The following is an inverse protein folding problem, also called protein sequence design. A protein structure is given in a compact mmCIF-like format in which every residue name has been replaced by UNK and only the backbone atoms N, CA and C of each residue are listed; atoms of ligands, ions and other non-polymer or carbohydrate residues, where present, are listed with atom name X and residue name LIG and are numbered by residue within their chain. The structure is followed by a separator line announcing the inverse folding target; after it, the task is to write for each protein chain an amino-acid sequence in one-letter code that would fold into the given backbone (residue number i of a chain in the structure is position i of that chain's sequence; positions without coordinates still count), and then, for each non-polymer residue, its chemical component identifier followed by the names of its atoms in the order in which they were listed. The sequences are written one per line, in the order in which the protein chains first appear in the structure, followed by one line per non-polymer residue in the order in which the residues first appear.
data_IF_707362678103
#
_entry.id   IF_707362678103
#
_cell.length_a   1.000
_cell.length_b   1.000
_cell.length_c   1.000
_cell.angle_alpha   90.00
_cell.angle_beta   90.00
_cell.angle_gamma   90.00
#
_symmetry.space_group_name_H-M   'P 1'
#
loop_
_entity.id
_entity.type
_entity.pdbx_description
1 polymer ?
#
# COMPACT_ATOMS: atom_id res chain seq x y z
N UNK A 1 41.26 -2.94 -20.81
CA UNK A 1 41.13 -1.85 -20.26
C UNK A 1 40.40 -0.97 -20.85
N UNK A 2 39.30 -0.64 -21.41
CA UNK A 2 38.82 0.05 -22.06
C UNK A 2 37.50 0.39 -21.60
N UNK A 3 36.73 1.12 -21.13
CA UNK A 3 35.41 1.79 -20.70
C UNK A 3 34.85 2.73 -19.71
N UNK A 4 35.78 3.51 -19.30
CA UNK A 4 35.97 4.93 -18.60
C UNK A 4 35.93 6.36 -19.11
N UNK A 5 36.50 6.13 -20.35
CA UNK A 5 37.22 7.06 -20.94
C UNK A 5 36.60 7.89 -22.72
N UNK A 6 35.14 7.28 -23.07
CA UNK A 6 34.04 7.22 -24.09
C UNK A 6 33.19 7.71 -23.69
N UNK A 7 32.52 8.73 -22.82
CA UNK A 7 31.71 9.59 -22.69
C UNK A 7 31.47 10.31 -23.74
N UNK A 8 30.47 10.76 -23.76
CA UNK A 8 30.01 11.74 -25.27
C UNK A 8 30.60 13.36 -24.97
N UNK A 9 30.83 13.90 -23.06
CA UNK A 9 31.27 14.39 -22.99
C UNK A 9 32.83 14.58 -22.96
N UNK A 10 33.32 13.35 -22.99
CA UNK A 10 35.21 13.32 -23.44
C UNK A 10 35.02 13.25 -25.01
N UNK A 11 34.33 12.89 -25.88
CA UNK A 11 34.38 13.40 -27.20
C UNK A 11 34.23 14.71 -27.63
N UNK A 12 32.68 15.18 -27.51
CA UNK A 12 33.29 16.78 -27.26
C UNK A 12 34.16 17.68 -27.01
N UNK A 13 34.95 16.98 -25.82
CA UNK A 13 36.33 17.85 -25.35
C UNK A 13 37.21 17.42 -26.65
N UNK A 14 37.24 16.17 -27.17
CA UNK A 14 38.40 16.06 -28.06
C UNK A 14 38.27 16.09 -29.23
N UNK A 15 37.18 16.74 -29.78
CA UNK A 15 36.04 17.47 -30.74
C UNK A 15 36.87 18.83 -31.04
N UNK A 16 36.26 19.71 -29.63
CA UNK A 16 36.91 20.45 -29.52
C UNK A 16 38.87 20.77 -29.33
N UNK A 17 39.17 20.00 -28.78
CA UNK A 17 40.98 20.04 -29.16
C UNK A 17 41.80 20.10 -30.54
N UNK A 18 40.86 18.65 -30.76
CA UNK A 18 40.97 18.60 -32.61
C UNK A 18 41.14 19.74 -33.67
N UNK A 19 40.42 21.06 -33.21
CA UNK A 19 40.13 22.06 -34.13
C UNK A 19 41.09 23.40 -33.51
N UNK A 20 41.36 22.94 -32.15
CA UNK A 20 42.49 24.14 -31.27
C UNK A 20 43.99 23.85 -31.73
N UNK A 21 44.30 22.44 -32.05
CA UNK A 21 45.44 22.16 -32.61
C UNK A 21 45.25 21.99 -33.83
N UNK A 22 44.64 22.19 -34.88
CA UNK A 22 44.52 22.46 -36.15
C UNK A 22 44.94 23.97 -36.33
N UNK A 23 43.92 24.73 -35.63
CA UNK A 23 44.44 26.29 -35.90
C UNK A 23 45.86 26.50 -35.14
N UNK A 24 46.42 26.11 -34.09
CA UNK A 24 47.45 26.05 -33.70
C UNK A 24 48.85 25.78 -35.12
N UNK A 25 48.36 24.74 -36.07
CA UNK A 25 49.25 24.64 -37.18
C UNK A 25 49.01 25.24 -38.27
N UNK A 26 48.15 25.98 -38.26
CA UNK A 26 47.80 26.75 -39.54
C UNK A 26 48.28 27.92 -39.02
N UNK A 27 48.24 28.80 -37.56
CA UNK A 27 49.27 29.67 -37.35
C UNK A 27 50.69 29.40 -37.18
N UNK A 28 51.05 28.48 -37.68
CA UNK A 28 52.66 28.54 -37.93
C UNK A 28 53.33 27.14 -37.06
N UNK A 29 52.74 26.08 -36.43
CA UNK A 29 53.15 25.24 -35.45
C UNK A 29 53.22 23.88 -36.39
N UNK A 30 53.95 23.71 -37.29
CA UNK A 30 54.07 23.09 -38.24
C UNK A 30 54.18 21.47 -37.67
N UNK A 31 54.62 21.38 -36.94
CA UNK A 31 55.19 19.83 -36.10
C UNK A 31 53.84 19.10 -35.90
N UNK A 32 52.61 20.18 -35.77
CA UNK A 32 51.14 19.26 -35.55
C UNK A 32 50.83 18.69 -36.77
N UNK A 33 50.60 17.16 -36.65
CA UNK A 33 49.89 16.86 -38.19
C UNK A 33 48.91 16.17 -37.54
N UNK A 34 48.02 15.31 -38.09
CA UNK A 34 46.88 14.45 -37.77
C UNK A 34 47.39 13.45 -36.96
N UNK A 35 48.80 12.81 -37.25
CA UNK A 35 49.15 11.92 -36.43
C UNK A 35 49.39 11.97 -35.24
N UNK A 36 49.95 13.32 -34.80
CA UNK A 36 50.38 13.20 -33.73
C UNK A 36 48.95 14.17 -32.72
N UNK A 37 47.79 14.52 -33.72
CA UNK A 37 46.83 14.96 -32.95
C UNK A 37 45.87 14.05 -32.37
N UNK A 38 45.48 12.65 -32.77
CA UNK A 38 45.26 11.68 -32.68
C UNK A 38 45.81 10.85 -31.57
N UNK A 39 47.39 10.77 -31.15
CA UNK A 39 48.33 10.56 -30.41
C UNK A 39 48.07 11.19 -29.42
N UNK A 40 47.61 12.33 -29.35
CA UNK A 40 47.80 13.31 -28.12
C UNK A 40 46.21 13.46 -27.41
N UNK A 41 45.17 13.07 -28.28
CA UNK A 41 43.81 13.07 -27.51
C UNK A 41 43.43 11.74 -27.81
N UNK A 42 44.26 11.15 -28.11
CA UNK A 42 44.08 9.09 -27.49
C UNK A 42 42.90 8.82 -28.68
N UNK A 43 42.84 9.37 -30.07
CA UNK A 43 41.60 8.69 -30.63
C UNK A 43 42.16 8.40 -31.92
N UNK A 44 41.19 7.93 -32.49
CA UNK A 44 42.17 7.33 -34.07
C UNK A 44 42.30 8.75 -35.20
N UNK A 45 43.15 8.10 -36.22
CA UNK A 45 43.67 9.33 -37.13
C UNK A 45 42.25 9.79 -37.76
N UNK A 46 41.21 8.82 -38.02
CA UNK A 46 40.08 8.61 -38.28
C UNK A 46 39.51 9.78 -37.90
N UNK A 47 39.21 9.94 -36.85
CA UNK A 47 38.46 10.76 -36.05
C UNK A 47 38.82 12.15 -35.94
N UNK A 48 39.82 12.34 -36.05
CA UNK A 48 40.78 13.69 -36.35
C UNK A 48 40.33 14.12 -37.89
N UNK A 49 40.69 13.19 -39.05
CA UNK A 49 40.34 13.57 -40.42
C UNK A 49 38.75 13.98 -40.63
N UNK A 50 38.02 13.21 -39.83
CA UNK A 50 36.71 13.66 -39.59
C UNK A 50 36.57 15.14 -39.49
N UNK A 51 37.47 15.60 -38.31
CA UNK A 51 37.22 16.88 -38.10
C UNK A 51 38.08 17.84 -38.66
N UNK A 52 38.66 17.58 -39.49
CA UNK A 52 39.87 18.14 -39.80
C UNK A 52 39.64 19.77 -40.24
N UNK A 53 38.34 19.36 -41.55
CA UNK A 53 37.59 20.62 -42.17
C UNK A 53 36.08 21.09 -40.84
N UNK A 54 36.19 21.26 -40.32
CA UNK A 54 35.35 21.23 -39.31
C UNK A 54 35.43 22.73 -38.71
N UNK A 55 34.21 23.24 -37.84
CA UNK A 55 34.60 24.62 -37.13
C UNK A 55 34.09 24.14 -35.99
N UNK A 56 33.76 25.37 -34.99
CA UNK A 56 33.58 25.15 -33.37
C UNK A 56 32.32 24.43 -33.18
N UNK A 57 31.59 25.26 -34.28
CA UNK A 57 29.68 25.36 -34.27
C UNK A 57 29.33 24.05 -34.81
N UNK A 58 30.12 23.23 -35.74
CA UNK A 58 30.02 22.21 -35.93
C UNK A 58 30.41 21.03 -35.20
N UNK A 59 31.33 21.40 -34.05
CA UNK A 59 31.39 20.48 -33.02
C UNK A 59 30.32 20.27 -32.12
N UNK A 60 29.45 21.18 -31.53
CA UNK A 60 28.45 21.04 -31.13
C UNK A 60 27.08 21.03 -31.63
N UNK A 61 27.21 20.15 -33.16
CA UNK A 61 25.82 20.51 -33.83
C UNK A 61 25.52 18.68 -32.47
N UNK A 62 24.02 19.14 -32.72
CA UNK A 62 23.39 18.35 -31.94
C UNK A 62 22.59 16.88 -32.79
N UNK A 63 23.47 15.98 -32.07
CA UNK A 63 22.92 14.64 -32.28
C UNK A 63 21.77 13.94 -32.35
N UNK A 64 21.32 14.69 -31.54
CA UNK A 64 19.75 14.58 -30.91
C UNK A 64 18.62 13.61 -31.58
N UNK A 65 19.36 13.70 -33.11
CA UNK A 65 18.75 13.49 -34.26
C UNK A 65 18.89 11.47 -35.01
N UNK A 66 19.94 11.07 -34.31
CA UNK A 66 20.64 9.97 -34.19
C UNK A 66 19.96 8.44 -33.46
N UNK A 67 18.88 9.10 -33.24
CA UNK A 67 18.38 8.03 -32.32
C UNK A 67 17.32 6.94 -33.03
N UNK A 68 17.03 5.94 -32.66
CA UNK A 68 16.13 4.95 -33.58
C UNK A 68 14.27 5.83 -33.48
N UNK A 69 13.85 5.56 -34.67
CA UNK A 69 12.60 6.81 -34.83
C UNK A 69 11.45 6.33 -34.02
N UNK A 70 10.70 7.12 -32.76
CA UNK A 70 9.65 6.77 -32.42
C UNK A 70 8.71 5.64 -32.15
N UNK A 71 8.92 4.89 -32.16
CA UNK A 71 8.23 3.77 -32.21
C UNK A 71 6.36 3.88 -32.11
N UNK A 72 6.23 5.30 -31.68
CA UNK A 72 4.56 5.14 -31.10
C UNK A 72 3.99 6.67 -32.14
N UNK A 73 3.09 6.82 -33.04
CA UNK A 73 2.44 7.84 -33.22
C UNK A 73 2.13 8.91 -32.50
N UNK A 74 1.70 9.93 -32.77
CA UNK A 74 1.12 10.94 -32.05
C UNK A 74 -0.47 10.33 -31.53
N UNK A 75 -0.95 9.47 -33.17
CA UNK A 75 -2.41 9.23 -32.46
C UNK A 75 -2.51 8.14 -31.72
N UNK A 76 -1.56 7.35 -31.72
CA UNK A 76 -1.35 6.21 -30.54
C UNK A 76 -0.97 6.96 -29.25
N UNK A 77 -0.02 7.66 -29.04
CA UNK A 77 -0.32 8.21 -28.23
C UNK A 77 -1.14 9.28 -27.24
N UNK A 78 -2.03 9.62 -27.83
CA UNK A 78 -3.60 10.20 -27.92
C UNK A 78 -4.35 8.75 -27.33
N UNK A 79 -4.31 8.00 -28.05
CA UNK A 79 -5.06 6.78 -27.04
C UNK A 79 -4.54 6.36 -26.44
N UNK A 80 -3.18 6.15 -25.81
CA UNK A 80 -2.43 5.92 -24.51
C UNK A 80 -2.99 7.05 -23.34
N UNK A 81 -2.73 8.47 -23.86
CA UNK A 81 -3.12 9.39 -23.05
C UNK A 81 -5.18 9.30 -22.31
N UNK A 82 -5.43 9.34 -23.19
CA UNK A 82 -7.15 9.34 -22.72
C UNK A 82 -7.88 8.05 -22.19
N UNK A 83 -6.51 6.39 -22.65
CA UNK A 83 -6.81 5.29 -21.73
C UNK A 83 -6.30 5.27 -19.81
N UNK A 84 -5.45 6.55 -19.84
CA UNK A 84 -4.02 6.75 -18.94
C UNK A 84 -5.40 7.43 -17.85
N UNK A 85 -5.82 6.62 -16.58
CA UNK A 85 -6.89 7.15 -15.79
C UNK A 85 -8.39 6.79 -15.63
N UNK A 86 -8.69 5.52 -16.82
CA UNK A 86 -9.41 4.43 -16.44
C UNK A 86 -9.52 3.42 -16.34
N UNK A 87 -10.22 2.87 -15.67
CA UNK A 87 -9.74 1.25 -14.79
C UNK A 87 -10.17 0.26 -16.20
N UNK A 88 -9.26 -0.96 -16.13
CA UNK A 88 -9.34 -1.95 -17.02
C UNK A 88 -8.15 -1.77 -18.43
N UNK A 89 -7.62 -0.97 -18.41
CA UNK A 89 -6.68 -0.24 -19.53
C UNK A 89 -5.33 -0.65 -19.45
N UNK A 90 -4.45 -1.74 -19.18
CA UNK A 90 -3.85 -2.39 -19.23
C UNK A 90 -2.66 -2.30 -20.12
N UNK A 91 -1.56 -1.90 -20.17
CA UNK A 91 -0.54 -2.02 -21.38
C UNK A 91 -1.25 -2.84 -22.59
N UNK A 92 -0.91 -4.41 -22.38
CA UNK A 92 -2.06 -5.30 -23.11
C UNK A 92 -3.34 -4.70 -24.02
N UNK A 93 -4.04 -4.35 -23.12
CA UNK A 93 -5.30 -4.19 -23.89
C UNK A 93 -5.22 -2.52 -24.87
N UNK A 94 -4.46 -1.76 -24.25
CA UNK A 94 -4.14 -0.40 -25.40
C UNK A 94 -3.15 -0.45 -26.01
N UNK A 95 -2.52 -1.63 -26.20
CA UNK A 95 -1.56 -2.22 -27.24
C UNK A 95 -2.43 -2.52 -28.06
N UNK A 96 -3.59 -4.02 -27.63
CA UNK A 96 -4.70 -4.13 -28.52
C UNK A 96 -5.52 -2.87 -29.55
N UNK A 97 -6.11 -1.87 -28.90
CA UNK A 97 -6.46 -1.34 -29.14
C UNK A 97 -6.04 -0.12 -30.29
N UNK A 98 -4.54 -0.04 -30.32
CA UNK A 98 -3.60 0.71 -31.11
C UNK A 98 -3.49 -0.27 -32.35
N UNK A 99 -3.07 -1.07 -31.86
CA UNK A 99 -3.48 -2.31 -33.05
C UNK A 99 -4.49 -2.23 -34.29
N UNK A 100 -5.61 -2.31 -33.78
CA UNK A 100 -6.66 -2.43 -34.11
C UNK A 100 -7.48 -0.82 -34.92
N UNK A 101 -6.98 0.03 -34.24
CA UNK A 101 -7.42 1.60 -34.57
C UNK A 101 -6.27 2.49 -35.56
N UNK A 102 -4.96 2.61 -34.91
CA UNK A 102 -4.10 2.89 -35.99
C UNK A 102 -3.42 1.69 -36.95
N UNK A 103 -3.69 0.19 -37.08
CA UNK A 103 -2.63 -0.30 -37.68
C UNK A 103 -1.50 0.05 -37.28
N UNK A 104 -0.66 0.12 -35.80
CA UNK A 104 0.10 -0.15 -35.55
C UNK A 104 1.03 -1.32 -34.25
N UNK A 105 1.80 -1.31 -35.17
CA UNK A 105 2.37 -2.55 -33.76
C UNK A 105 3.13 -1.72 -32.45
N UNK A 106 2.54 -2.32 -31.33
CA UNK A 106 3.22 -1.75 -29.88
C UNK A 106 2.55 -3.03 -28.92
N UNK A 107 4.11 -2.85 -28.30
CA UNK A 107 3.90 -4.07 -26.93
C UNK A 107 3.26 -3.04 -25.71
N UNK A 108 2.23 -4.36 -24.83
CA UNK A 108 2.13 -3.35 -23.24
C UNK A 108 3.55 -2.95 -22.72
N UNK A 109 4.53 -3.31 -23.17
CA UNK A 109 6.09 -3.07 -22.69
C UNK A 109 6.21 -1.25 -23.00
N UNK A 110 6.22 -0.83 -24.84
CA UNK A 110 5.97 0.17 -24.98
C UNK A 110 4.94 1.67 -24.36
N UNK A 111 4.10 0.99 -24.17
CA UNK A 111 2.64 1.68 -23.34
C UNK A 111 3.46 1.85 -21.77
N UNK A 112 3.42 0.81 -21.18
CA UNK A 112 4.18 1.24 -19.97
C UNK A 112 5.38 2.15 -19.87
N UNK A 113 6.22 2.17 -21.08
CA UNK A 113 7.00 2.85 -20.85
C UNK A 113 6.94 4.50 -21.38
N UNK A 114 5.53 4.31 -21.92
CA UNK A 114 5.29 5.73 -22.36
C UNK A 114 4.37 6.26 -21.08
N UNK A 115 3.81 6.11 -20.51
CA UNK A 115 3.13 6.23 -19.10
C UNK A 115 4.36 7.06 -18.37
N UNK A 116 4.90 6.10 -18.03
CA UNK A 116 6.60 6.60 -16.66
C UNK A 116 7.32 7.45 -17.65
N UNK A 117 7.14 7.84 -18.91
CA UNK A 117 8.00 8.89 -19.01
C UNK A 117 7.39 9.91 -19.02
N UNK A 118 5.67 9.96 -19.05
CA UNK A 118 4.37 11.21 -18.58
C UNK A 118 4.57 11.33 -17.32
N UNK A 119 5.45 10.55 -16.93
CA UNK A 119 5.51 10.80 -15.00
C UNK A 119 4.03 10.00 -14.16
N UNK A 120 3.28 9.26 -14.94
CA UNK A 120 2.16 8.47 -14.77
C UNK A 120 2.69 7.44 -13.94
N UNK A 121 1.49 6.96 -12.98
CA UNK A 121 1.76 5.40 -12.34
C UNK A 121 1.06 4.94 -11.69
N UNK A 122 1.63 3.55 -11.40
CA UNK A 122 -0.03 2.33 -11.56
C UNK A 122 -0.44 2.78 -9.96
N UNK A 123 -1.63 2.81 -10.14
CA UNK A 123 -2.12 2.69 -8.81
C UNK A 123 -3.32 1.47 -8.57
N UNK A 124 -3.34 1.13 -7.54
CA UNK A 124 -4.84 0.31 -7.22
C UNK A 124 -5.93 0.87 -7.01
N UNK A 125 -7.07 0.10 -7.60
CA UNK A 125 -8.53 0.39 -7.09
C UNK A 125 -8.57 -0.17 -5.21
N UNK A 126 -8.90 1.33 -4.68
CA UNK A 126 -9.34 0.43 -3.75
C UNK A 126 -10.92 0.15 -3.33
N UNK A 127 -11.18 -1.10 -3.09
CA UNK A 127 -12.37 -1.06 -2.70
C UNK A 127 -13.20 -0.85 -1.59
N UNK A 128 -14.41 -0.14 -1.83
CA UNK A 128 -14.84 0.97 -0.61
C UNK A 128 -15.79 0.55 -0.82
N UNK A 129 -16.95 0.17 0.89
CA UNK A 129 -17.81 -0.83 0.90
C UNK A 129 -18.96 0.44 0.79
N UNK A 130 -19.88 0.07 0.13
CA UNK A 130 -20.85 0.81 -0.26
C UNK A 130 -21.98 1.52 0.76
N UNK A 131 -21.91 2.26 1.20
CA UNK A 131 -22.57 3.02 2.77
C UNK A 131 -23.89 3.81 1.95
N UNK A 132 -25.13 3.47 2.80
CA UNK A 132 -25.95 4.22 2.33
C UNK A 132 -25.73 5.86 2.57
N UNK A 133 -26.37 6.85 2.07
CA UNK A 133 -26.64 8.36 2.58
C UNK A 133 -26.63 8.34 4.68
N UNK A 134 -27.67 7.76 5.14
CA UNK A 134 -27.91 7.35 6.09
C UNK A 134 -26.44 7.28 7.33
N UNK A 135 -25.40 6.48 6.44
CA UNK A 135 -24.65 5.87 7.18
C UNK A 135 -23.82 6.79 6.72
N UNK A 136 -23.47 7.29 5.90
CA UNK A 136 -22.64 8.34 5.66
C UNK A 136 -22.66 9.65 6.64
N UNK A 137 -23.78 9.48 6.69
CA UNK A 137 -24.22 11.03 7.76
C UNK A 137 -24.16 11.24 9.58
N UNK A 138 -24.58 9.52 9.95
CA UNK A 138 -24.67 9.81 10.96
C UNK A 138 -23.06 9.43 11.29
N UNK A 139 -22.30 8.94 10.57
CA UNK A 139 -20.36 8.73 10.71
C UNK A 139 -20.14 10.26 10.73
N UNK A 140 -20.72 11.31 9.76
CA UNK A 140 -20.06 12.66 9.53
C UNK A 140 -20.67 13.42 10.99
N UNK A 141 -21.73 13.42 11.25
CA UNK A 141 -22.14 13.51 12.75
C UNK A 141 -21.17 13.32 13.76
N UNK A 142 -20.66 12.02 14.18
CA UNK A 142 -20.04 11.36 15.22
C UNK A 142 -18.96 12.05 14.64
N UNK A 143 -18.00 11.94 13.94
CA UNK A 143 -16.47 12.53 13.59
C UNK A 143 -17.07 14.47 14.32
N UNK A 144 -17.77 14.79 13.49
CA UNK A 144 -17.88 16.51 14.12
C UNK A 144 -18.31 16.05 15.27
N UNK A 145 -19.17 16.03 16.11
CA UNK A 145 -19.07 15.94 17.46
C UNK A 145 -18.19 15.43 18.16
N UNK A 146 -17.18 14.29 18.04
CA UNK A 146 -16.42 13.79 18.51
C UNK A 146 -14.73 14.56 18.32
N UNK A 147 -15.00 15.56 17.37
CA UNK A 147 -13.53 16.76 16.90
C UNK A 147 -13.63 17.67 18.14
N UNK A 148 -14.87 18.30 18.29
CA UNK A 148 -14.24 19.06 20.21
C UNK A 148 -13.66 18.65 21.31
N UNK A 149 -13.62 17.15 21.00
CA UNK A 149 -13.40 16.57 22.03
C UNK A 149 -11.54 16.59 22.73
N UNK A 150 -11.50 16.56 23.91
CA UNK A 150 -9.92 16.62 23.90
C UNK A 150 -9.88 15.06 24.43
N UNK A 151 -8.50 15.02 25.04
CA UNK A 151 -7.66 13.89 25.20
C UNK A 151 -8.11 12.84 26.62
N UNK A 152 -8.49 14.30 27.26
CA UNK A 152 -9.48 13.85 29.07
C UNK A 152 -10.68 13.32 28.56
N UNK A 153 -11.27 13.74 27.75
CA UNK A 153 -12.66 13.00 27.45
C UNK A 153 -12.32 11.93 26.78
N UNK A 154 -11.36 11.48 25.82
CA UNK A 154 -11.35 9.98 25.29
C UNK A 154 -10.61 8.85 26.68
N UNK A 155 -10.19 9.47 27.01
CA UNK A 155 -9.22 8.34 28.38
C UNK A 155 -10.22 8.19 29.16
N UNK A 156 -11.67 8.57 29.41
CA UNK A 156 -13.22 8.04 29.84
C UNK A 156 -13.69 6.88 29.39
N UNK A 157 -13.32 6.61 27.82
CA UNK A 157 -13.63 5.47 27.11
C UNK A 157 -13.38 4.24 27.89
N UNK A 158 -14.41 3.36 27.17
CA UNK A 158 -14.10 1.64 27.26
C UNK A 158 -14.71 1.54 26.48
N UNK A 159 -14.01 1.21 25.09
CA UNK A 159 -14.60 0.74 23.62
C UNK A 159 -13.83 -0.72 23.96
N UNK A 160 -15.34 -1.84 23.36
CA UNK A 160 -15.22 -2.96 23.09
C UNK A 160 -15.41 -3.48 21.81
N UNK A 161 -15.63 -4.95 21.69
CA UNK A 161 -16.33 -5.43 20.67
C UNK A 161 -15.72 -6.92 20.60
N UNK A 162 -16.20 -7.68 19.59
CA UNK A 162 -15.95 -9.36 19.86
C UNK A 162 -15.20 -9.85 18.43
N UNK A 163 -14.60 -10.42 18.71
CA UNK A 163 -13.44 -11.41 17.82
C UNK A 163 -13.66 -12.22 17.79
N UNK A 164 -13.32 -13.01 16.61
CA UNK A 164 -13.27 -14.70 16.14
C UNK A 164 -11.74 -14.68 15.65
N UNK A 165 -10.94 -15.59 16.95
CA UNK A 165 -10.01 -16.38 16.63
C UNK A 165 -9.73 -17.44 16.07
N UNK A 166 -9.25 -17.89 14.74
CA UNK A 166 -9.27 -18.77 14.09
C UNK A 166 -7.96 -19.85 14.33
N UNK A 167 -8.25 -21.19 14.44
CA UNK A 167 -6.76 -22.02 14.67
C UNK A 167 -6.03 -22.17 13.79
N UNK A 168 -6.94 -21.71 12.74
CA UNK A 168 -5.73 -21.92 11.69
C UNK A 168 -6.48 -20.95 10.38
N UNK A 169 -5.75 -20.20 9.79
CA UNK A 169 -5.68 -19.27 9.20
C UNK A 169 -5.85 -19.74 7.63
N UNK A 170 -6.44 -19.04 7.01
CA UNK A 170 -6.52 -19.37 5.22
C UNK A 170 -5.48 -18.80 4.62
N UNK A 171 -5.00 -19.30 3.95
CA UNK A 171 -3.76 -18.49 3.16
C UNK A 171 -4.32 -17.44 2.36
N UNK A 172 -3.32 -16.76 2.30
CA UNK A 172 -3.56 -15.33 1.60
C UNK A 172 -2.59 -15.30 0.56
N UNK A 173 -3.10 -15.36 -0.78
CA UNK A 173 -2.59 -15.51 -2.28
C UNK A 173 -1.00 -14.62 -2.40
N UNK A 174 -1.19 -13.53 -1.79
CA UNK A 174 -0.54 -12.16 -1.84
C UNK A 174 1.31 -12.28 -1.14
N UNK A 175 0.34 -12.81 0.33
CA UNK A 175 1.80 -12.65 1.34
C UNK A 175 2.19 -14.10 1.42
N UNK A 176 1.63 -15.31 1.19
CA UNK A 176 1.78 -16.78 1.56
C UNK A 176 2.68 -17.00 -0.28
N UNK A 177 3.52 -16.07 -0.86
CA UNK A 177 4.18 -16.27 -2.01
C UNK A 177 5.06 -17.42 -1.62
N UNK A 178 5.25 -18.09 -2.24
CA UNK A 178 6.44 -19.00 -2.55
C UNK A 178 7.55 -18.90 -3.46
N UNK A 179 8.61 -18.69 -3.15
CA UNK A 179 9.31 -18.81 -4.41
C UNK A 179 10.42 -19.83 -4.57
N UNK A 180 10.39 -20.55 -6.17
CA UNK A 180 10.88 -21.36 -5.95
C UNK A 180 11.43 -21.60 -7.36
N UNK A 181 12.62 -22.64 -7.26
CA UNK A 181 13.52 -22.63 -9.24
C UNK A 181 11.93 -23.49 -10.08
N UNK A 182 11.77 -24.81 -9.16
CA UNK A 182 10.49 -25.66 -9.34
C UNK A 182 9.38 -25.79 -8.45
N UNK A 183 8.84 -26.75 -8.56
CA UNK A 183 7.75 -26.84 -7.57
C UNK A 183 8.18 -28.27 -6.86
N UNK A 184 8.61 -29.15 -7.54
CA UNK A 184 9.61 -30.32 -6.55
C UNK A 184 10.39 -29.64 -5.50
N UNK A 185 10.67 -28.27 -5.78
CA UNK A 185 11.61 -27.60 -4.13
C UNK A 185 11.23 -26.88 -3.28
N UNK A 186 9.78 -26.96 -3.30
CA UNK A 186 8.59 -27.13 -2.13
C UNK A 186 8.28 -27.97 -1.57
N UNK A 187 8.36 -27.93 -0.22
CA UNK A 187 8.48 -29.18 0.81
C UNK A 187 6.85 -29.54 0.78
N UNK A 188 6.24 -30.21 0.95
CA UNK A 188 4.56 -30.81 0.54
C UNK A 188 3.93 -29.88 1.97
N UNK A 189 4.56 -29.77 2.97
CA UNK A 189 3.95 -28.41 4.53
C UNK A 189 4.25 -27.11 3.66
N UNK A 190 4.59 -26.72 2.95
CA UNK A 190 4.50 -25.05 2.36
C UNK A 190 4.00 -25.03 1.26
N UNK A 191 3.88 -25.61 0.33
CA UNK A 191 2.86 -26.23 -0.75
C UNK A 191 1.41 -26.50 -0.50
N UNK A 192 0.92 -26.91 0.85
CA UNK A 192 -0.25 -27.94 0.80
C UNK A 192 -0.81 -27.43 2.71
N UNK A 193 -1.85 -26.75 2.63
CA UNK A 193 -2.37 -26.51 4.08
C UNK A 193 -3.71 -27.61 4.33
N UNK A 194 -3.90 -28.32 5.07
CA UNK A 194 -4.81 -28.80 5.51
C UNK A 194 -6.20 -27.87 6.12
N UNK A 195 -6.90 -27.95 5.46
CA UNK A 195 -8.20 -26.95 6.03
C UNK A 195 -9.63 -27.75 5.80
N UNK A 196 -9.89 -27.90 6.95
CA UNK A 196 -11.38 -27.80 7.66
C UNK A 196 -12.28 -27.07 7.11
N UNK A 197 -13.42 -27.48 6.47
CA UNK A 197 -14.70 -26.91 6.36
C UNK A 197 -15.41 -25.83 7.23
N UNK A 198 -15.24 -26.06 8.27
CA UNK A 198 -15.50 -25.37 9.75
C UNK A 198 -14.45 -25.30 10.74
N UNK A 199 -13.60 -24.22 10.08
CA UNK A 199 -12.40 -24.18 11.31
C UNK A 199 -12.91 -23.78 12.69
N UNK A 200 -12.06 -24.25 13.51
CA UNK A 200 -12.24 -24.15 15.28
C UNK A 200 -12.09 -22.40 15.23
N UNK A 201 -12.99 -21.51 15.94
CA UNK A 201 -12.51 -20.59 16.20
C UNK A 201 -12.83 -20.26 17.90
N UNK A 202 -12.29 -19.39 18.48
CA UNK A 202 -12.16 -18.92 20.00
C UNK A 202 -12.99 -18.01 19.40
N UNK A 203 -14.23 -17.23 20.33
CA UNK A 203 -14.65 -16.17 20.60
C UNK A 203 -14.03 -15.09 21.63
N UNK A 204 -13.82 -14.52 21.23
CA UNK A 204 -13.11 -13.43 22.30
C UNK A 204 -13.71 -12.25 22.71
N UNK A 205 -14.45 -11.61 24.03
CA UNK A 205 -14.70 -10.16 24.20
C UNK A 205 -13.76 -9.54 24.18
N UNK A 206 -13.37 -8.18 23.85
CA UNK A 206 -12.58 -7.40 24.80
C UNK A 206 -12.94 -5.93 24.74
N UNK A 207 -12.63 -5.33 25.93
CA UNK A 207 -12.60 -3.87 26.44
C UNK A 207 -11.72 -3.58 26.76
N UNK A 208 -11.09 -2.36 26.62
CA UNK A 208 -9.82 -1.80 27.26
C UNK A 208 -10.53 -0.46 27.50
N UNK A 209 -9.48 -0.01 28.66
CA UNK A 209 -9.62 1.68 29.07
C UNK A 209 -7.88 1.93 29.11
N UNK A 210 -7.62 3.19 29.39
CA UNK A 210 -6.56 3.95 29.70
C UNK A 210 -5.77 3.22 30.66
N UNK A 211 -6.48 2.60 32.03
CA UNK A 211 -6.01 2.18 32.62
C UNK A 211 -5.46 0.54 32.46
N UNK A 212 -6.75 -0.71 31.99
CA UNK A 212 -6.68 -1.71 31.88
C UNK A 212 -7.27 -2.11 30.49
N UNK A 213 -6.68 -3.60 30.45
CA UNK A 213 -7.47 -4.49 29.91
C UNK A 213 -8.79 -5.46 30.01
N UNK A 214 -9.58 -5.82 29.52
CA UNK A 214 -10.45 -6.78 29.74
C UNK A 214 -10.93 -7.55 28.44
N UNK A 215 -11.18 -8.62 28.61
CA UNK A 215 -11.10 -10.25 27.79
C UNK A 215 -11.95 -11.24 28.50
N UNK A 216 -12.80 -11.71 27.77
CA UNK A 216 -13.37 -12.33 28.10
C UNK A 216 -13.72 -13.58 26.95
N UNK A 217 -13.29 -14.86 27.37
CA UNK A 217 -13.28 -16.19 26.34
C UNK A 217 -14.45 -16.57 26.32
N UNK A 218 -14.90 -16.80 25.32
CA UNK A 218 -16.72 -17.66 25.10
C UNK A 218 -16.43 -18.92 24.50
N UNK A 219 -17.89 -19.27 26.11
CA UNK A 219 -17.55 -20.79 26.28
C UNK A 219 -17.77 -21.91 25.01
N UNK A 220 -17.21 -22.88 25.15
CA UNK A 220 -17.24 -23.90 24.20
C UNK A 220 -19.05 -24.38 23.73
N UNK A 221 -19.22 -23.86 22.69
CA UNK A 221 -20.42 -24.36 22.68
C UNK A 221 -21.68 -23.29 22.05
N UNK A 222 -21.00 -22.42 23.10
CA UNK A 222 -22.11 -21.06 23.28
C UNK A 222 -22.34 -20.22 21.64
N UNK A 223 -23.06 -18.77 21.78
CA UNK A 223 -23.13 -18.47 21.31
C UNK A 223 -23.73 -17.24 21.46
N UNK A 224 -22.97 -15.72 20.78
CA UNK A 224 -23.22 -14.42 21.59
C UNK A 224 -24.34 -14.18 21.17
N UNK A 225 -25.34 -14.92 22.16
CA UNK A 225 -26.88 -14.77 22.37
C UNK A 225 -27.17 -13.42 22.90
N UNK A 226 -28.00 -12.75 22.93
CA UNK A 226 -28.48 -11.67 23.22
C UNK A 226 -28.34 -12.08 25.53
N UNK A 227 -28.98 -13.09 25.42
CA UNK A 227 -28.45 -13.59 26.99
C UNK A 227 -27.47 -14.05 27.46
N UNK A 228 -27.01 -14.87 26.82
CA UNK A 228 -25.34 -14.91 27.03
C UNK A 228 -24.30 -13.85 27.27
N UNK A 229 -24.48 -12.68 26.60
CA UNK A 229 -24.25 -11.38 26.43
C UNK A 229 -24.56 -10.85 27.83
N UNK A 230 -25.94 -10.78 28.12
CA UNK A 230 -26.58 -10.06 29.27
C UNK A 230 -25.75 -10.85 30.84
N UNK A 231 -25.30 -11.81 30.99
CA UNK A 231 -25.17 -12.72 32.12
C UNK A 231 -23.97 -13.06 32.12
N UNK A 232 -22.79 -13.09 31.11
CA UNK A 232 -21.71 -13.49 31.20
C UNK A 232 -20.85 -12.28 30.94
N UNK A 233 -21.57 -11.42 29.73
CA UNK A 233 -20.43 -10.34 29.51
C UNK A 233 -20.91 -9.26 30.04
N UNK A 234 -21.96 -9.05 30.20
CA UNK A 234 -22.70 -7.42 31.33
C UNK A 234 -22.55 -7.35 32.54
N UNK A 235 -23.35 -8.59 33.19
CA UNK A 235 -23.51 -8.54 34.81
C UNK A 235 -22.01 -9.29 35.40
N UNK A 236 -21.44 -9.98 34.79
CA UNK A 236 -20.05 -10.80 35.15
C UNK A 236 -18.93 -10.33 35.24
N UNK A 237 -18.91 -9.44 33.82
CA UNK A 237 -18.04 -9.38 34.07
C UNK A 237 -17.80 -7.54 33.44
N UNK A 238 -18.06 -7.43 32.54
CA UNK A 238 -18.33 -5.63 32.01
C UNK A 238 -18.78 -4.08 33.20
N UNK A 239 -19.97 -5.07 34.19
CA UNK A 239 -20.49 -3.88 35.02
C UNK A 239 -19.30 -3.79 35.94
N UNK A 240 -18.92 -4.67 36.70
CA UNK A 240 -18.03 -4.87 37.87
C UNK A 240 -16.79 -4.04 37.45
N UNK A 241 -16.35 -4.45 36.03
CA UNK A 241 -15.10 -3.72 35.36
C UNK A 241 -15.38 -2.72 35.54
N UNK A 242 -16.36 -2.04 35.07
CA UNK A 242 -16.46 -0.18 34.62
C UNK A 242 -16.55 0.47 36.28
N UNK A 243 -17.48 -0.67 37.26
CA UNK A 243 -17.54 0.23 38.74
C UNK A 243 -16.12 0.22 39.82
N UNK A 244 -15.07 -0.35 38.82
CA UNK A 244 -13.79 -0.04 39.65
C UNK A 244 -12.51 0.82 39.25
N UNK A 245 -12.49 1.16 40.42
CA UNK A 245 -11.17 2.62 40.62
C UNK A 245 -10.27 2.15 40.00
N UNK A 246 -10.02 0.97 40.39
CA UNK A 246 -8.88 0.28 39.80
C UNK A 246 -8.53 0.33 37.81
N UNK A 247 -9.95 0.04 37.51
CA UNK A 247 -9.75 -0.47 36.12
C UNK A 247 -10.18 0.93 35.21
N UNK A 248 -10.58 2.31 35.80
CA UNK A 248 -11.39 3.25 34.82
C UNK A 248 -10.56 4.65 35.71
N UNK A 249 -10.70 6.06 35.19
CA UNK A 249 -10.13 7.15 36.06
C UNK A 249 -10.91 7.41 36.60
N UNK A 250 -12.41 7.44 36.37
CA UNK A 250 -13.63 7.51 37.16
C UNK A 250 -14.74 6.48 36.89
N UNK A 251 -15.41 6.09 37.96
CA UNK A 251 -16.71 4.88 37.55
C UNK A 251 -17.61 5.85 37.18
N UNK A 252 -17.69 7.04 37.78
CA UNK A 252 -19.04 7.53 37.44
C UNK A 252 -19.41 8.38 35.90
N UNK A 253 -17.73 8.75 35.47
CA UNK A 253 -17.20 9.27 34.15
C UNK A 253 -16.86 8.38 32.82
N UNK A 254 -16.93 6.89 33.24
CA UNK A 254 -16.34 6.14 32.43
C UNK A 254 -17.43 5.93 31.44
N UNK A 255 -17.60 6.16 30.20
CA UNK A 255 -18.39 5.59 28.80
C UNK A 255 -17.72 4.29 28.14
N UNK A 256 -18.85 3.40 28.51
CA UNK A 256 -18.79 2.27 27.83
C UNK A 256 -19.53 2.22 26.21
N UNK A 257 -18.31 1.82 25.32
CA UNK A 257 -18.59 2.50 23.83
C UNK A 257 -18.60 0.48 23.28
N UNK A 258 -19.88 0.43 22.31
CA UNK A 258 -19.88 -0.54 21.70
C UNK A 258 -20.40 -0.60 20.34
N UNK A 259 -20.72 -1.45 19.72
CA UNK A 259 -21.41 -1.72 18.22
C UNK A 259 -22.84 -1.65 18.33
N UNK A 260 -23.77 -1.93 17.44
CA UNK A 260 -24.74 -1.74 17.22
C UNK A 260 -25.18 -3.51 16.98
N UNK A 261 -24.42 -3.95 17.12
CA UNK A 261 -24.65 -5.73 17.42
C UNK A 261 -26.19 -6.07 17.55
N UNK A 262 -26.84 -7.18 17.41
CA UNK A 262 -28.16 -7.19 17.63
C UNK A 262 -28.27 -7.64 18.95
N UNK A 263 -27.42 -7.77 20.04
CA UNK A 263 -27.40 -8.49 21.47
C UNK A 263 -27.35 -6.92 22.18
N UNK A 264 -26.49 -5.87 21.18
CA UNK A 264 -26.38 -4.70 22.23
C UNK A 264 -27.49 -3.55 21.79
N UNK A 265 -27.97 -3.45 20.72
CA UNK A 265 -28.89 -3.00 20.30
C UNK A 265 -30.50 -3.32 20.82
N UNK A 266 -30.76 -4.13 21.55
CA UNK A 266 -32.15 -4.77 22.01
C UNK A 266 -32.23 -4.23 23.36
N UNK A 267 -33.47 -3.42 23.31
CA UNK A 267 -34.14 -3.02 24.73
C UNK A 267 -33.57 -3.44 25.92
N UNK A 268 -33.70 -4.90 26.40
CA UNK A 268 -33.01 -5.64 27.14
C UNK A 268 -31.72 -5.01 27.99
N UNK A 269 -30.96 -5.40 26.50
CA UNK A 269 -29.58 -4.95 27.23
C UNK A 269 -29.37 -3.29 27.32
N UNK A 270 -30.14 -2.64 26.44
CA UNK A 270 -30.04 -1.14 26.65
C UNK A 270 -30.72 -0.82 28.48
N UNK A 271 -31.76 -1.23 29.00
CA UNK A 271 -32.43 -1.26 30.47
C UNK A 271 -31.58 -1.75 31.20
N UNK A 272 -30.69 -2.87 30.82
CA UNK A 272 -29.83 -3.51 31.76
C UNK A 272 -28.45 -2.11 32.31
N UNK A 273 -28.17 -1.81 30.96
CA UNK A 273 -27.45 -0.74 31.41
C UNK A 273 -27.41 0.72 32.40
N UNK A 274 -28.60 0.45 31.59
CA UNK A 274 -29.26 1.60 32.50
C UNK A 274 -29.62 1.86 33.64
N UNK A 275 -29.80 0.71 34.44
CA UNK A 275 -30.47 0.17 35.94
C UNK A 275 -29.27 -0.28 36.48
N UNK A 276 -28.47 -0.62 36.04
CA UNK A 276 -26.94 -0.25 36.69
C UNK A 276 -25.77 1.10 36.87
N UNK A 277 -26.54 2.15 36.24
CA UNK A 277 -25.89 3.32 36.26
C UNK A 277 -24.58 3.07 35.13
N UNK A 278 -24.81 2.60 34.60
CA UNK A 278 -23.58 2.47 33.06
C UNK A 278 -24.07 3.96 32.02
N UNK A 279 -22.72 4.95 32.40
CA UNK A 279 -22.44 5.35 30.81
C UNK A 279 -22.61 5.29 29.44
N UNK A 280 -23.00 5.33 28.86
CA UNK A 280 -22.73 4.19 27.50
C UNK A 280 -23.16 4.65 25.95
N UNK A 281 -22.39 4.52 25.22
CA UNK A 281 -23.10 5.40 23.79
C UNK A 281 -24.34 4.56 22.67
N UNK A 282 -25.38 4.61 23.67
CA UNK A 282 -26.63 4.39 22.88
C UNK A 282 -26.86 3.99 21.56
N UNK A 283 -28.43 3.50 20.99
CA UNK A 283 -28.83 3.35 19.40
C UNK A 283 -28.50 4.49 19.02
N UNK A 284 -28.34 5.70 19.28
CA UNK A 284 -28.67 6.97 18.92
C UNK A 284 -26.83 7.43 18.20
N UNK A 285 -25.55 7.41 19.02
CA UNK A 285 -24.57 7.68 18.82
C UNK A 285 -23.98 6.97 18.04
N UNK A 286 -23.60 5.70 17.83
CA UNK A 286 -22.88 4.79 17.62
C UNK A 286 -23.41 4.69 15.99
N UNK A 287 -22.14 5.01 14.53
CA UNK A 287 -22.96 5.13 13.23
C UNK A 287 -23.15 3.32 13.01
N UNK A 288 -23.62 2.78 12.57
CA UNK A 288 -23.88 1.42 12.26
C UNK A 288 -22.39 1.36 10.73
N UNK A 289 -22.25 -0.03 10.70
CA UNK A 289 -20.95 -0.28 9.56
C UNK A 289 -19.58 0.81 9.99
N UNK A 290 -19.72 1.28 11.23
CA UNK A 290 -18.15 1.76 11.02
C UNK A 290 -17.00 1.14 12.18
N UNK A 291 -16.58 0.26 11.59
CA UNK A 291 -15.31 -0.51 12.34
C UNK A 291 -14.38 0.38 12.82
N UNK A 292 -14.21 1.25 11.21
CA UNK A 292 -12.67 1.86 11.80
C UNK A 292 -12.91 3.14 12.72
N UNK A 293 -14.43 3.11 12.99
CA UNK A 293 -14.21 4.09 14.51
C UNK A 293 -13.86 3.95 15.37
N UNK A 294 -13.77 2.29 15.78
CA UNK A 294 -13.58 1.24 17.03
C UNK A 294 -12.19 1.38 16.84
N UNK A 295 -11.96 1.79 18.05
CA UNK A 295 -10.24 1.56 18.47
C UNK A 295 -10.02 0.00 19.11
N UNK A 296 -10.92 -0.65 19.54
CA UNK A 296 -10.85 -1.77 19.44
C UNK A 296 -10.72 -3.19 18.67
N UNK A 297 -10.69 -2.37 17.23
CA UNK A 297 -10.79 -3.41 16.22
C UNK A 297 -9.34 -3.42 15.91
N UNK A 298 -8.23 -2.60 16.43
CA UNK A 298 -6.78 -2.00 16.11
C UNK A 298 -5.83 -3.10 16.92
N UNK A 299 -6.73 -3.34 18.35
CA UNK A 299 -6.30 -4.73 19.26
C UNK A 299 -6.71 -5.84 19.05
N UNK A 300 -8.36 -6.32 18.39
CA UNK A 300 -8.10 -7.35 17.68
C UNK A 300 -7.06 -7.63 16.70
N UNK A 301 -6.72 -6.94 15.54
CA UNK A 301 -5.84 -7.29 14.91
C UNK A 301 -4.37 -7.12 15.24
N UNK A 302 -4.08 -7.01 16.09
CA UNK A 302 -2.97 -7.09 17.14
C UNK A 302 -2.70 -8.63 17.70
N UNK A 303 -3.77 -9.03 18.30
CA UNK A 303 -4.10 -10.05 18.87
C UNK A 303 -4.08 -11.47 17.32
N UNK A 304 -4.39 -11.25 16.38
CA UNK A 304 -4.88 -12.27 16.05
C UNK A 304 -3.76 -11.90 15.17
N UNK A 305 -2.18 -11.02 14.61
CA UNK A 305 -1.26 -11.54 14.34
C UNK A 305 -0.28 -12.15 15.34
N UNK A 306 -0.51 -11.69 16.48
CA UNK A 306 0.25 -12.82 17.46
C UNK A 306 0.00 -14.13 17.65
N UNK A 307 -1.02 -14.40 17.35
CA UNK A 307 -1.46 -15.78 17.57
C UNK A 307 -1.04 -16.44 16.37
N UNK A 308 -0.91 -15.78 14.96
CA UNK A 308 -0.61 -16.07 13.84
C UNK A 308 0.71 -16.83 13.82
N UNK A 309 1.77 -15.72 14.44
CA UNK A 309 2.76 -15.38 14.28
C UNK A 309 3.42 -16.70 15.62
N UNK A 310 2.79 -17.11 16.43
CA UNK A 310 2.66 -18.20 17.27
C UNK A 310 2.12 -19.30 16.73
N UNK A 311 1.17 -19.52 16.05
CA UNK A 311 0.97 -20.94 14.75
C UNK A 311 1.97 -21.38 14.20
N UNK A 312 2.55 -20.28 13.51
CA UNK A 312 3.60 -20.55 12.43
C UNK A 312 4.96 -21.15 13.13
N UNK A 313 5.23 -20.54 14.00
CA UNK A 313 6.57 -21.21 15.20
C UNK A 313 5.98 -22.18 15.60
N UNK A 314 4.91 -22.35 16.23
CA UNK A 314 4.78 -23.66 16.96
C UNK A 314 4.17 -24.80 15.92
N UNK A 315 4.78 -25.18 14.98
CA UNK A 315 4.79 -26.80 14.51
C UNK A 315 5.00 -27.44 16.12
N UNK A 316 3.95 -27.74 16.58
CA UNK A 316 3.78 -28.10 17.97
C UNK A 316 4.71 -29.51 17.97
N UNK A 317 6.09 -29.99 18.69
CA UNK A 317 6.64 -30.90 18.56
C UNK A 317 5.82 -31.56 20.05
#
# INVERSE_FOLDING_TARGET
MAGAYDTEQQRMIDRIKCIAFREARDAGATFINRQWIADKIHRTTRFVSELWEKSYDQCFADYSNVGAKPKLSEASREIIRQASGQQRKSGPVVAKEIAEKQKEYATGRTINNYRHREGLKPFHVIPKPLKSETHISDRLWLCDWLKDWTVEDFLHLAPSDEFYIWTVRRPNYQNDRIWAKSIEDVTEDERYREMVKNQSCVGVFIMFTCKRLLWIIKDKGESWTGQYFRDIVLIENVIPFLKNEENVIDPDEVIFVHDKAPCMRANKTQHLLQDNDVKFWGNDIWPGNSPDLNVTEHIGSIIKDEVEKKNVIGKWT
#
